data_IF_016246476123
#
_entry.id   IF_016246476123
#
_cell.length_a   1.000
_cell.length_b   1.000
_cell.length_c   1.000
_cell.angle_alpha   90.00
_cell.angle_beta   90.00
_cell.angle_gamma   90.00
#
_symmetry.space_group_name_H-M   'P 1'
#
loop_
_entity.id
_entity.type
_entity.pdbx_description
1 polymer ?
#
# COMPACT_ATOMS: atom_id res chain seq x y z
N UNK A 1 13.82 9.37 9.83
CA UNK A 1 12.54 9.57 9.34
C UNK A 1 11.94 9.72 8.30
N UNK A 2 10.85 9.33 7.25
CA UNK A 2 9.74 9.74 5.99
C UNK A 2 8.91 10.60 6.63
N UNK A 3 8.68 12.10 5.75
CA UNK A 3 7.44 12.80 5.93
C UNK A 3 6.30 12.26 5.07
N UNK A 4 5.41 12.26 4.39
CA UNK A 4 4.19 12.26 4.09
C UNK A 4 3.71 13.35 3.72
N UNK A 5 3.58 14.12 2.12
CA UNK A 5 3.37 15.70 2.22
C UNK A 5 1.60 15.46 2.57
N UNK A 6 1.12 16.47 3.01
CA UNK A 6 -0.41 16.52 3.29
C UNK A 6 -1.23 15.80 2.46
N UNK A 7 -2.02 14.54 3.03
CA UNK A 7 -2.55 13.47 1.78
C UNK A 7 -4.31 13.68 1.52
N UNK A 8 -4.52 14.87 1.40
CA UNK A 8 -5.70 15.65 0.88
C UNK A 8 -5.99 15.59 -0.22
N UNK A 9 -4.91 14.97 -1.39
CA UNK A 9 -5.37 14.50 -3.29
C UNK A 9 -6.04 12.95 -3.13
N UNK A 10 -6.57 13.03 -3.73
CA UNK A 10 -7.12 11.79 -4.03
C UNK A 10 -6.10 10.93 -5.21
N UNK A 11 -5.67 11.75 -5.76
CA UNK A 11 -4.41 11.48 -7.18
C UNK A 11 -3.32 10.09 -5.98
N UNK A 12 -2.88 10.63 -5.14
CA UNK A 12 -1.40 10.63 -4.54
C UNK A 12 -1.84 8.91 -3.58
N UNK A 13 -3.02 9.02 -3.25
CA UNK A 13 -3.33 7.30 -2.89
C UNK A 13 -3.61 6.35 -4.27
N UNK A 14 -4.25 7.08 -5.01
CA UNK A 14 -4.26 6.20 -6.49
C UNK A 14 -2.73 5.77 -7.16
N UNK A 15 -2.44 6.64 -6.72
CA UNK A 15 -0.90 6.15 -7.53
C UNK A 15 -0.07 5.34 -6.69
N UNK A 16 0.10 5.35 -5.08
CA UNK A 16 0.60 4.53 -4.22
C UNK A 16 -0.06 3.16 -4.36
N UNK A 17 -1.45 3.08 -4.45
CA UNK A 17 -1.98 1.76 -4.40
C UNK A 17 -1.66 1.20 -6.07
N UNK A 18 -1.57 1.77 -6.82
CA UNK A 18 -1.28 1.26 -8.42
C UNK A 18 0.36 0.55 -8.61
N UNK A 19 1.01 1.34 -7.59
CA UNK A 19 2.09 0.35 -7.06
C UNK A 19 2.46 -0.51 -6.34
N UNK A 20 1.81 -0.80 -5.52
CA UNK A 20 1.59 -2.06 -4.48
C UNK A 20 0.69 -3.06 -4.85
N UNK A 21 -0.39 -2.39 -5.93
CA UNK A 21 -0.68 -3.74 -6.82
C UNK A 21 -0.41 -3.99 -7.79
N UNK A 22 0.83 -3.43 -8.90
CA UNK A 22 1.54 -3.67 -10.09
C UNK A 22 2.51 -4.91 -8.89
N UNK A 23 3.39 -4.59 -8.10
CA UNK A 23 4.91 -4.93 -7.75
C UNK A 23 4.98 -6.19 -6.73
N UNK A 24 3.64 -6.42 -6.27
CA UNK A 24 2.99 -7.49 -5.36
C UNK A 24 2.80 -8.39 -6.25
N UNK A 25 3.50 -9.88 -6.25
CA UNK A 25 3.16 -10.79 -7.12
C UNK A 25 1.81 -11.49 -6.44
N UNK A 26 1.15 -11.97 -7.05
CA UNK A 26 -0.42 -12.39 -6.69
C UNK A 26 -0.05 -13.55 -5.43
N UNK A 27 0.46 -14.41 -5.66
CA UNK A 27 1.03 -15.73 -4.32
C UNK A 27 0.96 -14.85 -3.20
N UNK A 28 1.55 -13.38 -3.45
CA UNK A 28 1.80 -12.54 -1.88
C UNK A 28 0.89 -11.88 -1.55
N UNK A 29 0.36 -11.64 -2.40
CA UNK A 29 -0.54 -10.22 -2.30
C UNK A 29 -1.68 -10.78 -0.95
N UNK A 30 -2.48 -12.34 -0.65
CA UNK A 30 -3.56 -11.87 0.07
C UNK A 30 -2.31 -11.40 1.86
N UNK A 31 -1.27 -12.72 1.80
CA UNK A 31 -0.42 -12.24 3.00
C UNK A 31 0.00 -10.54 3.56
N UNK A 32 -0.24 -10.12 2.10
CA UNK A 32 0.39 -8.53 2.03
C UNK A 32 -0.85 -7.35 2.72
N UNK A 33 -1.98 -7.84 2.25
CA UNK A 33 -3.01 -7.34 2.86
C UNK A 33 -3.79 -7.73 4.46
N UNK A 34 -3.27 -9.50 4.51
CA UNK A 34 -3.27 -9.51 6.12
C UNK A 34 -2.41 -8.78 7.03
N UNK A 35 -1.48 -8.56 6.51
CA UNK A 35 -0.02 -7.72 7.52
C UNK A 35 -0.69 -6.19 7.28
N UNK A 36 -1.05 -5.85 6.38
CA UNK A 36 -1.54 -4.23 6.50
C UNK A 36 -2.39 -4.52 7.18
N UNK A 37 -3.41 -5.49 7.66
CA UNK A 37 -4.69 -5.61 8.49
C UNK A 37 -5.98 -5.55 8.14
N UNK A 38 -6.10 -6.07 7.06
CA UNK A 38 -7.33 -6.24 6.31
C UNK A 38 -8.14 -7.66 6.65
N UNK A 39 -8.94 -7.82 7.18
CA UNK A 39 -10.02 -9.05 7.70
C UNK A 39 -9.75 -10.06 6.98
N UNK A 40 -9.94 -11.30 6.97
CA UNK A 40 -10.16 -12.21 6.35
C UNK A 40 -11.97 -12.27 5.16
N UNK A 41 -12.59 -12.07 6.02
CA UNK A 41 -13.88 -11.63 5.60
C UNK A 41 -14.06 -10.28 4.35
N UNK A 42 -13.43 -9.34 4.95
CA UNK A 42 -13.30 -8.70 3.53
C UNK A 42 -11.90 -8.71 2.37
N UNK A 43 -11.36 -9.47 2.52
CA UNK A 43 -10.86 -9.99 1.63
C UNK A 43 -11.62 -11.06 0.94
N UNK A 44 -12.32 -12.23 1.45
CA UNK A 44 -12.98 -13.03 0.52
C UNK A 44 -14.14 -12.19 0.22
N UNK A 45 -14.99 -11.02 0.48
CA UNK A 45 -15.92 -10.20 0.32
C UNK A 45 -15.28 -9.26 -1.38
N UNK A 46 -14.06 -9.40 -1.30
CA UNK A 46 -13.59 -8.39 -1.98
C UNK A 46 -13.48 -9.10 -3.77
N UNK A 47 -12.98 -10.77 -3.23
CA UNK A 47 -13.14 -11.44 -4.24
C UNK A 47 -14.01 -12.20 -4.75
N UNK A 48 -15.21 -12.38 -3.77
CA UNK A 48 -16.91 -12.73 -4.47
C UNK A 48 -17.09 -11.38 -5.12
N UNK A 49 -16.89 -10.20 -4.99
CA UNK A 49 -17.36 -9.08 -5.92
C UNK A 49 -17.04 -9.28 -6.63
N UNK A 50 -15.80 -9.56 -7.59
CA UNK A 50 -14.66 -9.05 -8.35
C UNK A 50 -14.31 -10.56 -9.38
N UNK A 51 -15.19 -11.59 -9.23
CA UNK A 51 -14.47 -12.95 -9.98
C UNK A 51 -13.77 -12.65 -11.06
N UNK A 52 -13.14 -13.53 -11.01
CA UNK A 52 -12.11 -13.09 -12.25
C UNK A 52 -11.30 -11.96 -12.83
N UNK A 53 -11.44 -11.09 -11.95
CA UNK A 53 -10.69 -9.70 -11.93
C UNK A 53 -9.45 -9.44 -10.54
N UNK A 54 -8.82 -9.92 -11.10
CA UNK A 54 -7.56 -9.85 -10.14
C UNK A 54 -7.02 -7.99 -9.42
N UNK A 55 -7.05 -7.43 -10.55
CA UNK A 55 -6.32 -6.06 -10.50
C UNK A 55 -7.95 -5.58 -10.06
N UNK A 56 -9.41 -5.45 -9.77
CA UNK A 56 -9.86 -4.93 -9.13
C UNK A 56 -10.33 -5.30 -7.73
N UNK A 57 -10.22 -6.36 -7.35
CA UNK A 57 -10.25 -7.50 -6.31
C UNK A 57 -8.88 -6.59 -5.43
N UNK A 58 -7.80 -6.14 -5.73
CA UNK A 58 -6.62 -6.20 -5.35
C UNK A 58 -6.48 -4.65 -4.78
N UNK A 59 -7.08 -3.78 -6.16
CA UNK A 59 -7.85 -2.31 -6.05
C UNK A 59 -8.93 -2.07 -4.42
N UNK A 60 -9.80 -2.75 -4.37
CA UNK A 60 -11.17 -2.99 -3.89
C UNK A 60 -10.01 -3.49 -2.26
N UNK A 61 -9.44 -4.45 -2.18
CA UNK A 61 -8.85 -4.69 -0.75
C UNK A 61 -8.20 -3.49 0.13
N UNK A 62 -7.75 -2.89 -0.97
CA UNK A 62 -6.49 -1.28 -0.41
C UNK A 62 -7.75 -0.44 -0.08
N UNK A 63 -8.88 0.20 -1.09
CA UNK A 63 -9.33 0.68 -1.24
C UNK A 63 -10.39 0.31 0.24
N UNK A 64 -11.09 -0.60 0.81
CA UNK A 64 -11.74 -1.37 1.86
C UNK A 64 -10.50 -1.01 3.13
N UNK A 65 -9.38 -1.55 2.85
CA UNK A 65 -8.33 -1.07 4.05
C UNK A 65 -8.14 0.13 4.41
N UNK A 66 -7.81 1.19 3.76
CA UNK A 66 -7.93 2.59 3.92
C UNK A 66 -9.71 3.17 4.29
N UNK A 67 -10.44 3.17 4.19
CA UNK A 67 -11.84 3.24 4.76
C UNK A 67 -12.28 2.65 6.11
N UNK A 68 -11.79 1.37 6.40
CA UNK A 68 -12.12 1.43 7.56
C UNK A 68 -11.19 1.79 8.51
N UNK A 69 -10.03 2.38 8.14
CA UNK A 69 -8.60 2.83 9.24
C UNK A 69 -8.56 3.98 8.83
N UNK A 70 -9.15 4.83 8.11
CA UNK A 70 -9.52 6.16 8.14
C UNK A 70 -7.89 7.00 8.32
N UNK A 71 -7.86 7.76 8.85
CA UNK A 71 -6.60 8.52 9.45
C UNK A 71 -5.25 7.19 9.88
N UNK A 72 -5.57 6.23 9.95
CA UNK A 72 -4.16 5.29 10.55
C UNK A 72 -3.95 4.82 9.20
N UNK A 73 -4.73 4.38 8.09
CA UNK A 73 -4.30 4.17 6.78
C UNK A 73 -3.29 5.11 6.03
N UNK A 74 -2.10 4.55 6.03
CA UNK A 74 -0.87 5.61 5.53
C UNK A 74 0.07 4.43 5.01
N UNK A 75 0.60 5.05 3.09
CA UNK A 75 1.54 4.58 2.66
C UNK A 75 2.58 4.04 3.86
N UNK A 76 3.19 4.11 5.21
CA UNK A 76 4.04 3.81 6.03
C UNK A 76 3.66 2.22 6.13
N UNK A 77 2.52 2.08 6.65
CA UNK A 77 1.77 0.35 6.97
C UNK A 77 1.99 -0.22 6.14
N UNK A 78 1.73 0.76 4.52
CA UNK A 78 2.10 -0.84 3.72
C UNK A 78 3.27 -1.56 3.53
N UNK A 79 4.47 -0.19 3.61
CA UNK A 79 5.77 -0.51 3.60
C UNK A 79 6.55 -1.00 4.70
N UNK A 80 5.71 -1.02 5.57
CA UNK A 80 5.73 -2.11 6.71
C UNK A 80 5.36 -3.20 6.83
N UNK A 81 4.47 -3.97 6.27
CA UNK A 81 3.69 -4.86 5.74
C UNK A 81 4.98 -5.89 4.87
N UNK A 82 5.47 -5.14 3.64
CA UNK A 82 6.09 -5.53 2.70
C UNK A 82 7.61 -5.91 3.16
N UNK A 83 7.68 -4.69 4.53
CA UNK A 83 9.39 -5.04 5.48
C UNK A 83 9.22 -6.63 6.01
N UNK A 84 8.47 -6.86 6.78
CA UNK A 84 7.86 -7.82 7.54
C UNK A 84 7.64 -9.11 6.49
N UNK A 85 7.29 -8.54 5.26
CA UNK A 85 7.51 -10.24 4.38
C UNK A 85 9.01 -10.10 3.51
N UNK A 86 9.93 -9.73 4.28
CA UNK A 86 11.29 -9.54 3.86
C UNK A 86 11.47 -9.63 2.26
N UNK A 87 10.41 -9.07 1.92
CA UNK A 87 10.41 -8.16 0.10
C UNK A 87 11.46 -7.22 -0.21
N UNK A 88 12.63 -7.17 0.35
CA UNK A 88 13.21 -5.80 0.75
C UNK A 88 13.24 -4.80 -0.88
N UNK A 89 13.70 -6.39 -1.98
CA UNK A 89 13.71 -5.48 -3.47
C UNK A 89 12.73 -4.85 -3.86
N UNK A 90 11.10 -5.82 -3.71
CA UNK A 90 10.23 -5.11 -4.12
C UNK A 90 9.75 -3.50 -3.10
N UNK A 91 9.96 -3.93 -1.89
CA UNK A 91 9.92 -2.27 -0.87
C UNK A 91 11.19 -1.41 -1.45
N UNK A 92 12.33 -1.66 -1.91
CA UNK A 92 12.99 -0.51 -2.48
C UNK A 92 12.94 -0.07 -3.74
N UNK A 93 11.97 -0.55 -4.64
CA UNK A 93 11.44 -0.23 -5.53
C UNK A 93 10.12 0.59 -5.50
N UNK A 94 9.56 0.45 -5.21
CA UNK A 94 8.34 1.14 -4.54
C UNK A 94 8.84 2.31 -3.51
N UNK A 95 9.27 2.03 -2.77
CA UNK A 95 10.19 3.65 -2.21
C UNK A 95 10.64 4.20 -3.09
N UNK A 96 11.50 4.03 -4.06
CA UNK A 96 12.26 4.70 -4.92
C UNK A 96 11.36 5.60 -5.99
N UNK A 97 10.78 4.47 -6.54
CA UNK A 97 9.20 5.49 -7.18
C UNK A 97 8.59 6.25 -6.22
N UNK A 98 7.73 5.91 -5.26
CA UNK A 98 7.35 7.31 -4.82
C UNK A 98 8.06 8.47 -4.40
N UNK A 99 9.54 8.18 -4.11
CA UNK A 99 10.61 9.37 -3.85
C UNK A 99 10.65 10.32 -5.21
N UNK A 100 10.78 9.39 -6.37
CA UNK A 100 10.81 9.58 -7.45
C UNK A 100 9.54 10.85 -7.69
N UNK A 101 8.06 10.72 -7.79
CA UNK A 101 6.93 11.16 -7.59
C UNK A 101 6.80 12.13 -6.60
N UNK A 102 7.42 12.62 -5.79
CA UNK A 102 7.49 13.34 -4.87
C UNK A 102 6.38 12.95 -3.83
N UNK A 103 5.94 12.05 -3.92
CA UNK A 103 5.14 11.56 -2.74
C UNK A 103 5.92 11.15 -1.45
N UNK A 104 6.52 10.66 -1.86
CA UNK A 104 7.37 10.52 -0.42
C UNK A 104 8.82 12.12 -0.16
N UNK A 105 8.67 12.10 1.02
CA UNK A 105 9.53 13.34 0.97
C UNK A 105 10.73 12.71 1.64
N UNK A 106 11.98 12.50 1.46
CA UNK A 106 13.05 11.87 2.29
C UNK A 106 13.15 13.56 3.38
N UNK A 107 12.85 13.46 4.38
CA UNK A 107 12.87 14.37 5.62
C UNK A 107 14.83 14.14 5.93
N UNK A 108 15.44 14.93 4.99
CA UNK A 108 16.94 15.09 5.62
C UNK A 108 17.05 14.90 7.11
N UNK A 109 17.47 14.52 8.10
CA UNK A 109 17.80 14.66 9.40
C UNK A 109 18.47 15.65 9.86
N UNK A 110 18.08 16.88 10.57
CA UNK A 110 18.02 18.02 10.59
C UNK A 110 19.80 17.93 11.23
N UNK A 111 20.77 18.48 10.52
CA UNK A 111 22.32 18.25 11.41
C UNK A 111 22.35 18.38 13.31
N UNK A 112 22.64 17.58 14.03
CA UNK A 112 23.01 18.10 15.38
C UNK A 112 24.01 18.02 15.79
#
# INVERSE_FOLDING_TARGET
MFGVRDPSSSDDDTRIFYEFEHSIPEKDWKMFVRLVGLKENDIEMCEHENPGNLMEQRHQMLRRWKDKRGREASVFRLLAALRKMERQTHLQNIVNRLLAEKILVKSAEAPN
#
